data_IF_357741327279
#
_entry.id   IF_357741327279
#
_cell.length_a   1.000
_cell.length_b   1.000
_cell.length_c   1.000
_cell.angle_alpha   90.00
_cell.angle_beta   90.00
_cell.angle_gamma   90.00
#
_symmetry.space_group_name_H-M   'P 1'
#
loop_
_entity.id
_entity.type
_entity.pdbx_description
1 polymer ?
#
# COMPACT_ATOMS: atom_id res chain seq x y z
N UNK A 1 -34.58 -3.80 1.85
CA UNK A 1 -33.71 -3.89 2.39
C UNK A 1 -32.67 -2.77 1.75
N UNK A 2 -31.48 -2.94 2.27
CA UNK A 2 -30.85 -1.34 1.75
C UNK A 2 -30.14 -1.76 1.18
N UNK A 3 -29.10 -1.07 0.75
CA UNK A 3 -27.91 -1.26 -0.31
C UNK A 3 -26.56 -2.20 0.23
N UNK A 4 -26.60 -1.65 1.03
CA UNK A 4 -25.40 -2.43 2.45
C UNK A 4 -25.97 -4.28 2.59
N UNK A 5 -27.34 -4.36 2.53
CA UNK A 5 -27.44 -5.88 2.60
C UNK A 5 -26.91 -6.49 1.32
N UNK A 6 -27.17 -6.06 0.06
CA UNK A 6 -27.09 -6.47 -0.73
C UNK A 6 -25.38 -6.64 -0.85
N UNK A 7 -24.69 -5.64 -1.00
CA UNK A 7 -23.17 -6.18 -0.34
C UNK A 7 -23.26 -7.10 0.76
N UNK A 8 -23.45 -6.99 1.72
CA UNK A 8 -23.11 -7.84 2.74
C UNK A 8 -23.61 -9.12 2.19
N UNK A 9 -24.77 -9.97 1.34
CA UNK A 9 -25.07 -10.92 0.33
C UNK A 9 -23.91 -11.01 -0.88
N UNK A 10 -23.18 -10.15 -1.26
CA UNK A 10 -22.01 -10.27 -2.58
C UNK A 10 -21.33 -11.23 -1.71
N UNK A 11 -20.65 -10.35 -0.63
CA UNK A 11 -19.70 -10.90 0.22
C UNK A 11 -19.06 -12.01 0.90
N UNK A 12 -20.49 -12.59 1.23
CA UNK A 12 -20.51 -13.81 1.53
C UNK A 12 -20.47 -14.82 0.57
N UNK A 13 -20.56 -14.51 -0.70
CA UNK A 13 -20.37 -15.54 -2.31
C UNK A 13 -18.73 -15.12 -2.64
N UNK A 14 -18.19 -14.90 -2.04
CA UNK A 14 -16.90 -14.84 -2.46
C UNK A 14 -15.58 -16.23 -2.05
N UNK A 15 -15.37 -16.63 -3.03
CA UNK A 15 -15.06 -18.02 -3.00
C UNK A 15 -15.79 -19.30 -2.81
N UNK A 16 -17.07 -18.93 -2.83
CA UNK A 16 -18.29 -20.21 -3.32
C UNK A 16 -18.68 -19.89 -5.12
N UNK A 17 -19.13 -21.10 -5.32
CA UNK A 17 -20.03 -21.04 -6.79
C UNK A 17 -20.98 -21.39 -6.43
N UNK A 18 -21.72 -20.27 -7.13
CA UNK A 18 -23.25 -20.91 -7.43
C UNK A 18 -23.55 -20.80 -8.44
N UNK A 19 -24.48 -22.29 -8.90
CA UNK A 19 -25.08 -22.35 -10.01
C UNK A 19 -26.52 -22.83 -10.12
N UNK A 20 -27.32 -21.98 -10.34
CA UNK A 20 -28.39 -21.26 -10.34
C UNK A 20 -29.74 -21.32 -11.20
N UNK A 21 -29.00 -21.83 -12.26
CA UNK A 21 -29.94 -22.80 -13.61
C UNK A 21 -29.78 -23.76 -13.90
N UNK A 22 -28.71 -24.52 -13.30
CA UNK A 22 -28.04 -26.06 -13.51
C UNK A 22 -27.28 -26.23 -14.68
N UNK A 23 -26.76 -24.98 -15.48
CA UNK A 23 -26.48 -25.26 -16.88
C UNK A 23 -25.24 -24.02 -17.12
N UNK A 24 -23.95 -24.64 -17.40
CA UNK A 24 -22.78 -24.17 -17.69
C UNK A 24 -21.91 -23.74 -16.25
N UNK A 25 -22.22 -24.12 -14.88
CA UNK A 25 -21.52 -24.52 -14.35
C UNK A 25 -21.93 -22.80 -13.36
N UNK A 26 -21.22 -22.64 -12.85
CA UNK A 26 -21.12 -21.07 -12.02
C UNK A 26 -20.95 -19.89 -12.78
N UNK A 27 -21.60 -19.48 -13.78
CA UNK A 27 -21.70 -18.41 -14.79
C UNK A 27 -21.68 -16.94 -13.62
N UNK A 28 -21.49 -15.75 -14.53
CA UNK A 28 -21.54 -14.48 -13.73
C UNK A 28 -23.44 -14.11 -13.66
N UNK A 29 -24.35 -14.83 -14.50
CA UNK A 29 -25.87 -14.68 -14.42
C UNK A 29 -26.30 -15.41 -12.94
N UNK A 30 -25.71 -16.77 -12.54
CA UNK A 30 -25.64 -17.34 -11.55
C UNK A 30 -26.05 -16.53 -10.78
N UNK A 31 -25.11 -15.73 -10.22
CA UNK A 31 -24.42 -15.38 -8.81
C UNK A 31 -26.14 -13.96 -8.55
N UNK A 32 -26.67 -13.25 -10.37
CA UNK A 32 -27.16 -12.09 -10.33
C UNK A 32 -28.70 -13.02 -10.19
N UNK A 33 -29.10 -14.07 -10.72
CA UNK A 33 -30.60 -15.21 -10.56
C UNK A 33 -30.58 -15.15 -8.97
N UNK A 34 -29.19 -16.31 -8.55
CA UNK A 34 -29.47 -16.38 -6.70
C UNK A 34 -30.02 -15.09 -5.86
N UNK A 35 -29.22 -14.07 -6.24
CA UNK A 35 -29.72 -13.01 -4.87
C UNK A 35 -30.94 -12.29 -6.05
N UNK A 36 -31.67 -12.07 -6.93
CA UNK A 36 -32.92 -11.44 -7.33
C UNK A 36 -33.74 -12.84 -6.63
N UNK A 37 -33.73 -14.09 -6.35
CA UNK A 37 -34.74 -14.66 -6.09
C UNK A 37 -34.50 -14.92 -4.96
N UNK A 38 -33.33 -14.64 -4.14
CA UNK A 38 -33.77 -14.74 -2.43
C UNK A 38 -34.27 -13.45 -2.10
N UNK A 39 -34.06 -12.31 -2.43
CA UNK A 39 -34.57 -10.84 -2.04
C UNK A 39 -35.25 -10.34 -2.83
N UNK A 40 -36.15 -10.39 -3.77
CA UNK A 40 -37.15 -9.87 -5.16
C UNK A 40 -37.91 -10.43 -5.67
N UNK A 41 -38.08 -11.78 -5.40
CA UNK A 41 -39.41 -13.20 -6.31
C UNK A 41 -39.23 -13.25 -7.45
N UNK A 42 -37.93 -12.11 -7.88
CA UNK A 42 -37.66 -12.16 -9.83
C UNK A 42 -36.66 -13.23 -10.00
N UNK A 43 -37.12 -13.46 -10.88
CA UNK A 43 -35.77 -14.79 -12.13
C UNK A 43 -35.41 -13.45 -13.25
N UNK A 44 -34.34 -13.49 -13.79
CA UNK A 44 -33.96 -13.72 -14.60
C UNK A 44 -33.60 -13.82 -15.58
N UNK A 45 -34.04 -14.13 -16.91
CA UNK A 45 -33.19 -14.96 -18.21
C UNK A 45 -32.32 -14.49 -18.90
N UNK A 46 -31.80 -15.19 -19.74
CA UNK A 46 -30.90 -15.17 -20.49
C UNK A 46 -29.62 -14.52 -20.36
N UNK A 47 -28.57 -14.37 -20.91
CA UNK A 47 -27.00 -14.24 -20.77
C UNK A 47 -27.32 -12.48 -20.08
N UNK A 48 -26.06 -12.18 -19.40
CA UNK A 48 -25.78 -10.96 -18.51
C UNK A 48 -26.48 -9.59 -19.85
N UNK A 49 -26.14 -10.06 -21.04
CA UNK A 49 -26.40 -8.67 -21.61
C UNK A 49 -27.71 -8.15 -21.91
N UNK A 50 -29.05 -9.51 -21.57
CA UNK A 50 -30.22 -8.95 -21.67
C UNK A 50 -30.35 -8.73 -20.65
N UNK A 51 -29.76 -8.59 -19.63
CA UNK A 51 -30.07 -7.75 -18.49
C UNK A 51 -30.48 -6.27 -19.29
N UNK A 52 -29.87 -5.87 -19.86
CA UNK A 52 -29.84 -4.36 -20.80
C UNK A 52 -31.66 -4.07 -21.22
N UNK A 53 -32.26 -5.42 -21.56
CA UNK A 53 -33.49 -4.80 -22.50
C UNK A 53 -34.40 -6.16 -21.96
N UNK A 54 -34.47 -7.17 -20.98
CA UNK A 54 -35.79 -7.54 -20.50
C UNK A 54 -36.33 -6.78 -19.53
N UNK A 55 -37.73 -7.30 -19.36
CA UNK A 55 -38.68 -6.62 -18.58
C UNK A 55 -38.38 -7.07 -17.08
N UNK A 56 -38.35 -6.02 -16.13
CA UNK A 56 -38.00 -5.70 -15.13
C UNK A 56 -39.16 -5.54 -14.23
N UNK A 57 -39.05 -6.17 -12.53
CA UNK A 57 -40.04 -5.81 -11.75
C UNK A 57 -40.33 -4.57 -11.29
N UNK A 58 -41.59 -4.32 -11.02
CA UNK A 58 -42.14 -3.07 -10.46
C UNK A 58 -41.30 -1.92 -9.81
N UNK A 59 -40.50 -0.97 -9.92
CA UNK A 59 -39.49 -0.07 -9.40
C UNK A 59 -38.46 -0.46 -9.67
N UNK A 60 -38.02 -1.43 -9.93
CA UNK A 60 -36.70 -1.97 -10.44
C UNK A 60 -36.45 -0.10 -11.89
N UNK A 61 -34.94 -0.13 -11.67
CA UNK A 61 -34.74 0.92 -12.51
C UNK A 61 -33.70 0.22 -13.49
N UNK A 62 -33.85 0.53 -15.10
CA UNK A 62 -32.88 0.74 -15.78
C UNK A 62 -31.93 1.26 -16.24
N UNK A 63 -30.51 2.00 -16.00
CA UNK A 63 -29.87 3.41 -15.79
C UNK A 63 -28.86 2.43 -16.69
N UNK A 64 -28.83 3.83 -17.92
CA UNK A 64 -27.58 3.44 -18.49
C UNK A 64 -26.69 4.11 -18.61
N UNK A 65 -25.23 3.54 -18.56
CA UNK A 65 -23.84 4.71 -18.38
C UNK A 65 -23.90 6.14 -18.96
N UNK A 66 -23.41 7.03 -18.46
CA UNK A 66 -23.44 8.19 -19.20
C UNK A 66 -21.67 9.06 -18.62
N UNK A 67 -21.34 9.61 -19.10
CA UNK A 67 -19.86 10.18 -18.74
C UNK A 67 -20.06 11.02 -16.94
N UNK A 68 -21.22 11.17 -16.66
CA UNK A 68 -21.13 11.51 -15.26
C UNK A 68 -22.15 10.63 -14.79
N UNK A 69 -22.38 9.59 -14.74
CA UNK A 69 -23.30 8.34 -13.96
C UNK A 69 -22.16 8.16 -13.12
N UNK A 70 -22.28 7.28 -11.91
CA UNK A 70 -21.06 6.56 -10.89
C UNK A 70 -22.40 6.03 -10.41
N UNK A 71 -22.29 4.82 -10.46
CA UNK A 71 -23.19 3.37 -9.86
C UNK A 71 -23.48 3.70 -8.40
N UNK A 72 -24.30 2.96 -8.02
CA UNK A 72 -24.80 3.07 -6.41
C UNK A 72 -23.90 1.63 -5.62
N UNK A 73 -23.53 1.73 -4.39
CA UNK A 73 -23.67 0.20 -3.95
C UNK A 73 -24.15 -0.63 -3.74
N UNK A 74 -24.63 -1.60 -4.61
CA UNK A 74 -25.63 -2.90 -4.74
C UNK A 74 -26.59 -2.82 -5.95
N UNK A 75 -25.83 -2.06 -7.27
CA UNK A 75 -26.34 -2.22 -8.02
C UNK A 75 -25.72 -3.28 -8.83
N UNK A 76 -26.78 -3.70 -9.91
CA UNK A 76 -26.60 -5.23 -10.97
C UNK A 76 -26.02 -4.32 -11.90
N UNK A 77 -24.48 -4.73 -11.93
CA UNK A 77 -23.76 -3.94 -13.65
C UNK A 77 -23.83 -4.84 -14.45
N UNK A 78 -24.19 -4.45 -15.50
CA UNK A 78 -24.34 -4.48 -17.04
C UNK A 78 -22.90 -4.55 -17.65
N UNK A 79 -22.39 -5.66 -18.24
CA UNK A 79 -21.65 -5.38 -19.66
C UNK A 79 -21.43 -5.67 -20.40
N UNK A 80 -21.58 -5.11 -21.57
CA UNK A 80 -21.55 -5.12 -23.29
C UNK A 80 -20.36 -5.70 -23.38
N UNK A 81 -20.09 -7.09 -23.13
CA UNK A 81 -18.75 -7.46 -23.26
C UNK A 81 -18.62 -9.04 -23.49
N UNK A 82 -18.00 -9.01 -24.59
CA UNK A 82 -18.23 -10.45 -25.57
C UNK A 82 -19.50 -10.58 -26.56
N UNK A 83 -19.70 -12.26 -26.60
CA UNK A 83 -21.15 -12.67 -27.10
C UNK A 83 -22.59 -12.55 -25.91
N UNK A 84 -21.97 -12.62 -24.84
CA UNK A 84 -22.60 -13.18 -24.22
C UNK A 84 -23.06 -11.99 -22.62
N UNK A 85 -22.09 -11.03 -22.27
CA UNK A 85 -22.19 -10.15 -21.52
C UNK A 85 -21.49 -10.46 -20.71
N UNK A 86 -21.36 -9.17 -19.32
CA UNK A 86 -20.84 -9.74 -18.00
C UNK A 86 -21.89 -9.38 -17.34
N UNK A 87 -21.47 -9.39 -15.90
CA UNK A 87 -22.65 -8.98 -15.04
C UNK A 87 -22.01 -9.04 -13.39
N UNK A 88 -22.54 -7.95 -12.59
CA UNK A 88 -21.94 -8.19 -11.19
C UNK A 88 -22.51 -7.56 -10.36
N UNK A 89 -22.09 -7.63 -9.05
CA UNK A 89 -22.77 -6.38 -7.88
C UNK A 89 -21.77 -5.73 -7.66
N UNK A 90 -22.47 -4.25 -7.47
CA UNK A 90 -21.02 -3.10 -7.44
C UNK A 90 -21.21 -3.20 -6.09
N UNK A 91 -19.51 -2.45 -5.16
CA UNK A 91 -19.64 -2.22 -4.17
C UNK A 91 -18.95 -1.00 -3.60
N UNK A 92 -18.80 0.00 -4.61
CA UNK A 92 -17.66 1.00 -4.77
C UNK A 92 -17.40 1.22 -6.21
N UNK A 93 -18.03 3.00 -6.19
CA UNK A 93 -17.79 3.31 -7.59
C UNK A 93 -17.57 4.96 -7.50
N UNK A 94 -16.69 5.24 -8.60
CA UNK A 94 -15.73 6.64 -8.84
C UNK A 94 -16.51 6.81 -10.30
N UNK A 95 -15.89 8.10 -10.93
CA UNK A 95 -16.05 8.15 -12.54
C UNK A 95 -15.36 7.48 -13.26
N UNK A 96 -14.16 6.98 -12.85
CA UNK A 96 -13.36 6.35 -13.86
C UNK A 96 -13.07 4.75 -13.32
N UNK A 97 -13.17 4.21 -12.22
CA UNK A 97 -13.56 2.81 -11.63
C UNK A 97 -14.68 2.89 -10.97
N UNK A 98 -15.09 1.05 -10.81
CA UNK A 98 -15.28 0.72 -9.68
C UNK A 98 -15.68 -0.83 -9.18
N UNK A 99 -15.47 -1.23 -8.68
CA UNK A 99 -15.34 -2.38 -7.84
C UNK A 99 -16.72 -3.04 -7.67
N UNK A 100 -16.93 -4.35 -7.70
CA UNK A 100 -17.71 -5.19 -7.19
C UNK A 100 -17.27 -6.95 -6.91
N UNK A 101 -18.91 -7.72 -6.51
CA UNK A 101 -18.20 -8.83 -6.49
C UNK A 101 -18.57 -9.85 -7.99
N UNK A 102 -17.74 -10.90 -8.37
CA UNK A 102 -18.22 -11.37 -9.66
C UNK A 102 -17.78 -12.72 -9.68
N UNK A 103 -19.10 -13.33 -10.12
CA UNK A 103 -18.99 -14.79 -10.76
C UNK A 103 -18.37 -15.27 -11.86
N UNK A 104 -17.23 -16.23 -12.16
CA UNK A 104 -16.26 -16.06 -13.24
C UNK A 104 -15.76 -15.27 -13.85
N UNK A 105 -15.22 -14.01 -13.42
CA UNK A 105 -14.12 -13.11 -13.42
C UNK A 105 -13.25 -13.98 -13.63
N UNK A 106 -12.80 -13.94 -12.20
CA UNK A 106 -11.21 -14.51 -12.66
C UNK A 106 -10.53 -16.29 -12.72
N UNK A 107 -9.80 -16.61 -13.32
CA UNK A 107 -10.09 -18.13 -13.97
C UNK A 107 -11.49 -18.41 -14.59
N UNK A 108 -11.52 -17.35 -15.30
CA UNK A 108 -13.18 -17.52 -16.20
C UNK A 108 -13.11 -18.57 -17.10
N UNK A 109 -14.12 -19.88 -17.26
CA UNK A 109 -14.39 -20.79 -18.18
C UNK A 109 -16.06 -20.79 -18.22
N UNK A 110 -15.81 -22.48 -19.39
CA UNK A 110 -17.00 -22.30 -19.58
C UNK A 110 -17.76 -23.67 -18.62
N UNK A 111 -17.17 -23.56 -17.35
CA UNK A 111 -17.29 -24.10 -16.05
C UNK A 111 -18.05 -23.39 -15.38
N UNK A 112 -17.40 -22.01 -15.46
CA UNK A 112 -17.91 -20.89 -14.58
C UNK A 112 -16.53 -21.07 -13.25
N UNK A 113 -16.75 -20.11 -12.64
CA UNK A 113 -15.00 -19.84 -11.49
C UNK A 113 -16.13 -19.62 -10.05
N UNK A 114 -15.48 -19.68 -9.04
CA UNK A 114 -15.93 -19.01 -7.84
C UNK A 114 -16.32 -17.30 -7.71
N UNK A 115 -17.43 -16.87 -7.34
CA UNK A 115 -17.25 -15.72 -6.93
C UNK A 115 -15.82 -14.34 -6.38
N UNK A 116 -15.36 -13.88 -6.68
CA UNK A 116 -14.42 -13.13 -6.40
C UNK A 116 -14.67 -11.35 -6.54
N UNK A 117 -13.94 -11.14 -5.32
CA UNK A 117 -13.75 -9.22 -5.40
C UNK A 117 -13.16 -8.62 -6.08
N UNK A 118 -13.67 -8.18 -7.14
CA UNK A 118 -12.71 -7.40 -8.44
C UNK A 118 -12.54 -6.08 -8.49
N UNK A 119 -11.58 -5.37 -8.35
CA UNK A 119 -11.40 -4.12 -8.22
C UNK A 119 -11.22 -3.94 -9.45
N UNK A 120 -11.22 -2.45 -9.45
CA UNK A 120 -11.17 -1.19 -10.48
C UNK A 120 -11.57 -1.69 -12.46
N UNK A 121 -12.48 -2.37 -12.30
CA UNK A 121 -13.61 -2.60 -13.33
C UNK A 121 -13.57 -0.93 -14.46
N UNK A 122 -12.94 -0.60 -15.76
CA UNK A 122 -13.40 0.46 -16.00
C UNK A 122 -14.68 0.72 -16.61
N UNK A 123 -14.71 1.52 -17.40
CA UNK A 123 -15.84 1.93 -18.06
C UNK A 123 -16.22 1.55 -19.52
N UNK A 124 -15.69 1.05 -19.62
CA UNK A 124 -14.87 0.69 -21.61
C UNK A 124 -16.13 -0.39 -22.22
N UNK A 125 -16.60 -1.33 -21.24
CA UNK A 125 -17.53 -2.49 -21.40
C UNK A 125 -18.56 -2.00 -21.08
N UNK A 126 -18.90 -0.81 -20.14
CA UNK A 126 -19.79 -0.89 -19.26
C UNK A 126 -21.29 -0.20 -19.62
N UNK A 127 -21.84 -0.81 -20.04
CA UNK A 127 -23.31 -0.41 -20.39
C UNK A 127 -24.41 0.55 -19.73
N UNK A 128 -24.01 -0.10 -18.09
CA UNK A 128 -24.91 0.87 -17.13
C UNK A 128 -25.44 -0.31 -16.00
N UNK A 129 -26.70 0.40 -15.28
CA UNK A 129 -26.84 -0.78 -14.37
C UNK A 129 -28.40 -0.81 -13.86
N UNK A 130 -29.09 -2.31 -13.36
CA UNK A 130 -30.15 -2.43 -12.71
C UNK A 130 -30.22 -1.83 -11.49
N UNK A 131 -31.18 -0.79 -10.87
CA UNK A 131 -31.03 -0.94 -9.86
C UNK A 131 -32.22 -0.96 -8.96
N UNK A 132 -32.20 -2.30 -7.83
CA UNK A 132 -33.04 -2.80 -7.24
C UNK A 132 -33.72 -1.50 -6.51
N UNK A 133 -34.81 -2.11 -5.86
CA UNK A 133 -35.40 -1.29 -4.65
C UNK A 133 -35.02 -1.28 -3.35
N UNK A 134 -33.81 -0.59 -3.36
CA UNK A 134 -33.54 -0.58 -2.14
C UNK A 134 -34.21 0.71 -1.42
N UNK A 135 -34.58 0.50 0.02
CA UNK A 135 -35.35 1.84 0.53
C UNK A 135 -34.09 3.05 0.62
N UNK A 136 -32.90 2.87 1.02
CA UNK A 136 -31.89 3.61 0.68
C UNK A 136 -31.05 4.31 -0.48
N UNK A 137 -31.94 3.75 -1.61
CA UNK A 137 -31.13 3.85 -3.05
C UNK A 137 -31.64 5.17 -3.09
N UNK A 138 -30.85 6.10 -4.12
CA UNK A 138 -31.17 7.24 -4.98
C UNK A 138 -31.75 7.10 -6.64
N UNK A 139 -32.81 7.55 -6.88
CA UNK A 139 -33.03 7.24 -7.91
C UNK A 139 -32.80 8.04 -8.94
N UNK A 140 -31.96 7.27 -10.43
CA UNK A 140 -32.48 7.56 -11.71
C UNK A 140 -30.68 8.13 -11.42
N UNK A 141 -29.94 8.56 -12.42
CA UNK A 141 -28.83 9.33 -12.48
C UNK A 141 -28.14 9.37 -11.42
N UNK A 142 -27.37 9.19 -10.75
CA UNK A 142 -26.21 9.64 -9.49
C UNK A 142 -24.77 10.39 -10.26
N UNK A 143 -24.24 10.71 -9.08
CA UNK A 143 -22.77 11.35 -8.93
C UNK A 143 -21.77 11.28 -8.56
N UNK A 144 -22.41 11.10 -6.74
CA UNK A 144 -21.60 10.61 -5.46
C UNK A 144 -20.80 9.07 -5.67
N UNK A 145 -19.28 9.67 -5.63
CA UNK A 145 -18.05 8.91 -5.39
C UNK A 145 -18.45 8.08 -4.10
N UNK A 146 -18.11 6.78 -4.61
CA UNK A 146 -18.01 5.93 -2.99
C UNK A 146 -16.62 5.10 -2.64
N UNK A 147 -15.52 5.63 -3.72
CA UNK A 147 -14.45 4.91 -4.36
C UNK A 147 -13.75 5.93 -4.04
N UNK A 148 -12.23 5.35 -3.80
CA UNK A 148 -11.16 6.55 -4.01
C UNK A 148 -10.17 6.87 -5.03
N UNK A 149 -9.50 7.70 -4.98
CA UNK A 149 -9.37 7.81 -6.18
C UNK A 149 -7.90 6.53 -6.59
N UNK A 150 -7.55 6.28 -7.83
CA UNK A 150 -7.21 5.27 -7.86
C UNK A 150 -6.01 5.82 -8.93
N UNK A 151 -4.52 5.56 -9.07
CA UNK A 151 -3.86 6.14 -10.12
C UNK A 151 -3.00 4.58 -10.04
N UNK A 152 -2.98 4.39 -11.48
CA UNK A 152 -3.06 3.21 -11.74
C UNK A 152 -1.78 3.42 -12.95
N UNK A 153 -0.35 3.92 -12.84
CA UNK A 153 0.83 4.51 -13.40
C UNK A 153 1.84 3.88 -12.65
N UNK A 154 2.56 3.46 -13.52
CA UNK A 154 3.64 2.68 -13.34
C UNK A 154 5.03 4.12 -13.35
N UNK A 155 6.21 3.82 -12.57
CA UNK A 155 6.85 5.13 -12.93
C UNK A 155 7.48 4.98 -14.26
N UNK A 156 8.30 6.05 -14.17
CA UNK A 156 9.20 5.79 -15.55
C UNK A 156 10.19 4.83 -15.13
N UNK A 157 10.66 3.78 -14.89
CA UNK A 157 11.38 2.73 -15.04
C UNK A 157 10.63 1.59 -14.96
N UNK A 158 11.31 0.45 -15.90
CA UNK A 158 11.32 -1.36 -16.07
C UNK A 158 11.76 -1.90 -15.03
N UNK A 159 10.97 -2.21 -13.23
CA UNK A 159 11.65 -3.07 -12.40
C UNK A 159 11.81 -4.08 -12.52
N UNK A 160 12.48 -5.08 -12.56
CA UNK A 160 12.66 -6.75 -12.82
C UNK A 160 11.86 -7.56 -12.85
N UNK A 161 11.31 -8.68 -13.28
CA UNK A 161 10.22 -9.43 -13.24
C UNK A 161 10.08 -9.97 -11.82
N UNK A 162 9.45 -10.80 -11.03
CA UNK A 162 9.82 -11.33 -9.77
C UNK A 162 10.02 -13.07 -10.03
N UNK A 163 11.09 -13.43 -9.31
CA UNK A 163 11.23 -14.46 -9.50
C UNK A 163 10.81 -15.58 -8.33
N UNK A 164 9.98 -16.48 -8.55
CA UNK A 164 9.20 -17.11 -7.36
C UNK A 164 8.16 -16.38 -6.89
N UNK A 165 7.50 -16.92 -5.56
CA UNK A 165 6.33 -16.65 -5.03
C UNK A 165 6.41 -15.01 -4.38
N UNK A 166 4.97 -14.39 -4.20
CA UNK A 166 5.22 -13.60 -3.31
C UNK A 166 4.84 -14.45 -1.70
N UNK A 167 5.71 -13.51 -1.30
CA UNK A 167 5.87 -14.34 0.70
C UNK A 167 4.98 -13.71 1.55
N UNK A 168 4.91 -12.30 1.20
CA UNK A 168 3.90 -11.47 1.90
C UNK A 168 3.77 -10.23 1.50
N UNK A 169 3.64 -8.56 2.36
CA UNK A 169 3.94 -7.70 2.64
C UNK A 169 4.14 -6.55 3.63
N UNK A 170 5.08 -5.59 3.25
CA UNK A 170 5.47 -5.13 3.93
C UNK A 170 4.64 -3.46 3.81
N UNK A 171 4.46 -3.30 5.28
CA UNK A 171 3.61 -2.07 5.47
C UNK A 171 5.01 -0.55 5.96
N UNK A 172 5.15 0.19 5.30
CA UNK A 172 6.11 1.21 5.40
C UNK A 172 5.69 2.47 6.02
N UNK A 173 5.82 3.90 6.46
CA UNK A 173 5.46 4.84 6.81
C UNK A 173 6.76 5.84 5.95
N UNK A 174 6.48 6.63 5.08
CA UNK A 174 6.93 7.54 3.65
C UNK A 174 8.17 8.06 4.51
N UNK A 175 8.10 8.45 5.99
CA UNK A 175 8.86 9.76 6.64
C UNK A 175 8.65 11.00 5.83
N UNK A 176 7.95 11.22 5.06
CA UNK A 176 7.57 12.29 4.23
C UNK A 176 6.28 12.91 5.12
N UNK A 177 6.21 14.24 4.20
CA UNK A 177 5.12 14.83 4.65
C UNK A 177 4.00 15.36 3.29
N UNK A 178 4.08 14.52 2.29
CA UNK A 178 3.47 14.60 1.03
C UNK A 178 2.48 13.31 0.83
N UNK A 179 1.45 13.73 0.38
CA UNK A 179 -0.11 13.03 0.08
C UNK A 179 0.61 11.73 -1.03
N UNK A 180 -0.33 10.64 -1.47
CA UNK A 180 -0.45 9.90 -2.45
C UNK A 180 0.23 10.91 -4.05
N UNK A 181 -0.70 11.53 -4.39
CA UNK A 181 -0.74 12.82 -5.72
C UNK A 181 0.48 13.26 -5.71
N UNK A 182 0.90 13.62 -4.52
CA UNK A 182 2.21 14.42 -4.20
C UNK A 182 3.24 13.31 -4.78
N UNK A 183 3.57 12.60 -4.34
CA UNK A 183 4.32 10.86 -4.57
C UNK A 183 4.24 11.06 -5.92
N UNK A 184 3.46 10.58 -6.82
CA UNK A 184 2.56 9.83 -8.15
C UNK A 184 3.68 11.54 -8.52
N UNK A 185 3.32 12.72 -8.51
CA UNK A 185 3.69 13.89 -9.12
C UNK A 185 5.10 13.48 -9.56
N UNK A 186 5.90 13.54 -7.86
CA UNK A 186 7.38 13.73 -7.75
C UNK A 186 8.15 12.47 -7.98
N UNK A 187 7.59 11.71 -8.80
CA UNK A 187 8.44 10.03 -8.86
C UNK A 187 7.56 9.54 -10.18
N UNK A 188 6.82 9.73 -10.69
CA UNK A 188 6.17 9.04 -11.87
C UNK A 188 7.49 9.07 -13.40
N UNK A 189 8.20 10.33 -12.72
CA UNK A 189 9.16 10.58 -14.50
C UNK A 189 10.60 10.69 -13.73
N UNK A 190 10.69 10.54 -11.98
CA UNK A 190 12.06 10.62 -11.57
C UNK A 190 13.09 10.05 -12.28
N UNK A 191 14.11 10.74 -11.90
CA UNK A 191 15.97 10.27 -12.61
C UNK A 191 15.97 8.50 -11.91
N UNK A 192 16.77 7.58 -12.54
CA UNK A 192 17.04 6.57 -11.66
C UNK A 192 17.68 6.18 -10.47
N UNK A 193 18.44 7.26 -10.32
CA UNK A 193 19.29 7.63 -9.10
C UNK A 193 17.83 7.64 -8.15
N UNK A 194 16.70 8.55 -8.07
CA UNK A 194 15.99 8.85 -7.69
C UNK A 194 15.58 7.60 -6.95
N UNK A 195 15.02 6.60 -7.98
CA UNK A 195 14.33 4.95 -7.45
C UNK A 195 15.31 4.18 -6.76
N UNK A 196 16.83 4.03 -7.40
CA UNK A 196 17.66 3.98 -6.62
C UNK A 196 17.65 3.85 -5.23
N UNK A 197 17.78 4.89 -4.60
CA UNK A 197 17.47 5.61 -3.22
C UNK A 197 16.28 4.66 -2.62
N UNK A 198 15.55 4.14 -3.13
CA UNK A 198 13.90 3.69 -2.61
C UNK A 198 12.76 3.92 -3.55
N UNK A 199 11.64 2.75 -4.04
CA UNK A 199 10.60 2.87 -4.07
C UNK A 199 9.86 1.75 -3.83
N UNK A 200 8.92 1.76 -3.43
CA UNK A 200 7.78 0.69 -3.03
C UNK A 200 6.93 0.46 -4.06
N UNK A 201 6.04 -0.76 -4.40
CA UNK A 201 4.96 -0.78 -5.26
C UNK A 201 3.44 0.26 -5.14
N UNK A 202 3.49 0.82 -3.77
CA UNK A 202 1.97 1.64 -3.61
C UNK A 202 2.60 2.54 -3.20
N UNK A 203 1.49 4.04 -3.04
CA UNK A 203 1.94 4.75 -1.79
C UNK A 203 0.48 5.85 -1.51
N UNK A 204 -0.18 5.51 -0.61
CA UNK A 204 -1.34 5.70 -0.33
C UNK A 204 -1.51 6.40 0.68
N UNK A 205 -2.57 6.97 0.53
CA UNK A 205 -3.70 8.34 1.52
C UNK A 205 -4.90 7.98 1.81
N UNK A 206 -5.51 9.12 2.46
CA UNK A 206 -6.85 8.38 2.98
C UNK A 206 -7.77 9.00 1.52
N UNK A 207 -7.22 9.09 0.53
CA UNK A 207 -8.07 9.85 -0.65
C UNK A 207 -7.57 9.34 -1.86
N UNK A 208 -6.39 8.69 -2.19
CA UNK A 208 -6.04 8.44 -3.39
C UNK A 208 -4.83 7.04 -3.16
N UNK A 209 -5.02 5.71 -3.61
CA UNK A 209 -3.84 4.83 -3.72
C UNK A 209 -3.08 5.20 -5.31
N UNK A 210 -1.94 5.34 -5.21
CA UNK A 210 -1.17 4.78 -6.13
C UNK A 210 -0.43 3.89 -6.20
N UNK A 211 -0.68 3.06 -7.34
CA UNK A 211 0.23 1.83 -7.97
C UNK A 211 1.66 2.02 -8.34
N UNK A 212 2.77 2.45 -8.02
CA UNK A 212 3.58 2.88 -9.09
C UNK A 212 4.62 1.68 -9.49
N UNK A 213 4.35 0.33 -8.91
CA UNK A 213 4.94 -0.21 -9.62
C UNK A 213 4.21 -1.61 -9.99
N UNK A 214 3.54 -2.24 -10.63
CA UNK A 214 3.09 -3.35 -11.01
C UNK A 214 3.61 -4.61 -10.03
N UNK A 215 2.74 -5.44 -9.67
CA UNK A 215 2.97 -6.44 -8.46
C UNK A 215 3.55 -7.32 -9.22
N UNK A 216 3.30 -8.21 -9.64
CA UNK A 216 4.19 -8.79 -10.83
C UNK A 216 6.06 -8.61 -11.05
N UNK A 217 6.15 -7.00 -10.21
CA UNK A 217 7.48 -7.19 -10.67
C UNK A 217 7.95 -6.08 -9.18
N UNK A 218 9.32 -6.58 -8.55
CA UNK A 218 10.09 -6.30 -7.36
C UNK A 218 10.06 -4.47 -7.45
N UNK A 219 10.47 -4.44 -5.90
CA UNK A 219 10.58 -3.09 -5.73
C UNK A 219 11.67 -2.75 -4.76
N UNK A 220 12.38 -1.64 -4.59
CA UNK A 220 13.16 -1.34 -3.74
C UNK A 220 13.06 -0.54 -2.33
N UNK A 221 12.64 -1.31 -1.96
CA UNK A 221 11.90 -0.68 -0.61
C UNK A 221 12.16 -1.09 1.32
N UNK A 222 12.71 -2.28 0.86
CA UNK A 222 13.45 -2.69 2.24
C UNK A 222 14.84 -3.00 2.39
N UNK A 223 15.29 -2.65 1.70
CA UNK A 223 16.84 -2.64 1.08
C UNK A 223 17.83 -4.28 1.93
N UNK A 224 17.01 -4.91 1.44
CA UNK A 224 17.01 -6.55 1.54
C UNK A 224 16.69 -7.29 0.45
N UNK A 225 17.66 -7.96 -0.40
CA UNK A 225 17.74 -8.18 -1.52
C UNK A 225 16.40 -9.34 -1.31
N UNK A 226 16.16 -10.11 -0.81
CA UNK A 226 15.35 -11.14 -0.49
C UNK A 226 13.82 -10.40 -0.09
N UNK A 227 13.56 -9.61 0.76
CA UNK A 227 12.96 -9.08 0.80
C UNK A 227 11.47 -7.94 -0.24
N UNK A 228 13.05 -7.40 -1.06
CA UNK A 228 12.56 -6.62 -2.29
C UNK A 228 12.10 -7.60 -3.20
N UNK A 229 12.48 -8.57 -3.20
CA UNK A 229 12.40 -9.68 -4.36
C UNK A 229 10.63 -10.73 -4.01
N UNK A 230 10.38 -10.59 -2.73
CA UNK A 230 9.32 -11.47 -2.09
C UNK A 230 8.16 -10.91 -1.24
N UNK A 231 8.09 -9.43 -1.09
CA UNK A 231 7.04 -8.98 -0.66
C UNK A 231 6.91 -7.71 -1.47
N UNK A 232 6.02 -7.63 -1.14
CA UNK A 232 4.47 -5.89 -1.78
C UNK A 232 5.16 -4.78 -0.90
N UNK A 233 5.25 -3.86 -1.14
CA UNK A 233 5.92 -2.82 0.03
C UNK A 233 4.79 -1.72 -0.74
N UNK A 234 4.04 -1.54 0.56
CA UNK A 234 2.95 0.01 0.91
C UNK A 234 3.67 0.62 1.74
N UNK A 235 3.86 2.14 1.24
CA UNK A 235 4.25 3.77 1.92
C UNK A 235 3.00 4.19 2.26
N UNK A 236 2.39 4.15 3.93
CA UNK A 236 1.62 5.51 3.98
C UNK A 236 1.91 6.47 3.69
N UNK A 237 1.73 7.20 3.19
CA UNK A 237 1.80 8.72 2.96
C UNK A 237 1.64 9.94 4.59
N UNK A 238 2.24 10.42 4.03
CA UNK A 238 2.39 11.98 5.17
C UNK A 238 2.31 11.61 6.75
N UNK A 239 3.24 10.88 6.79
CA UNK A 239 3.48 9.60 8.08
C UNK A 239 4.27 11.39 8.83
N UNK A 240 4.78 11.98 8.23
CA UNK A 240 5.72 13.34 9.43
C UNK A 240 4.80 14.34 8.90
N UNK A 241 3.23 14.52 8.48
CA UNK A 241 2.76 15.67 8.86
C UNK A 241 1.24 15.89 9.13
N UNK A 242 0.45 14.34 8.83
CA UNK A 242 -0.98 13.94 9.07
C UNK A 242 -1.15 14.47 10.86
N UNK A 243 -2.54 14.75 10.96
CA UNK A 243 -2.91 14.45 12.11
C UNK A 243 -3.02 13.13 12.62
N UNK A 244 -2.68 12.00 13.70
CA UNK A 244 -3.00 11.03 14.23
C UNK A 244 -4.39 10.29 13.57
N UNK A 245 -5.74 11.34 13.37
CA UNK A 245 -6.48 10.73 13.19
C UNK A 245 -6.55 10.65 11.39
N UNK A 246 -5.77 11.59 10.57
CA UNK A 246 -5.87 11.38 9.36
C UNK A 246 -4.79 9.93 8.63
N UNK A 247 -3.57 10.04 9.52
CA UNK A 247 -2.61 9.21 9.64
C UNK A 247 -3.37 7.60 9.92
N UNK A 248 -4.13 7.39 10.79
CA UNK A 248 -4.99 6.09 10.87
C UNK A 248 -5.75 6.20 9.68
N UNK A 249 -6.50 6.83 9.28
CA UNK A 249 -6.80 6.85 7.58
C UNK A 249 -6.38 6.54 7.03
N UNK A 250 -5.45 6.92 6.61
CA UNK A 250 -3.99 6.62 5.61
C UNK A 250 -3.80 5.05 6.34
N UNK A 251 -3.65 4.91 6.67
CA UNK A 251 -3.18 3.10 7.10
C UNK A 251 -4.33 2.40 7.27
N UNK A 252 -5.83 3.02 7.01
CA UNK A 252 -6.62 2.14 6.85
C UNK A 252 -6.88 1.83 5.36
N UNK A 253 -6.53 2.82 5.00
CA UNK A 253 -6.90 2.48 3.10
C UNK A 253 -5.17 1.75 2.57
N UNK A 254 -4.18 1.65 3.73
CA UNK A 254 -3.17 0.93 2.88
C UNK A 254 -3.47 -0.58 3.45
N UNK A 255 -4.71 -0.88 4.66
CA UNK A 255 -4.47 -2.22 5.15
C UNK A 255 -5.62 -2.74 4.77
N UNK A 256 -6.47 -2.05 3.32
CA UNK A 256 -7.53 -2.47 2.76
C UNK A 256 -6.63 -2.42 1.09
N UNK A 257 -5.88 -2.08 1.08
CA UNK A 257 -5.24 -2.86 -0.35
C UNK A 257 -4.30 -3.52 0.00
N UNK A 258 -3.61 -3.59 1.16
CA UNK A 258 -2.50 -4.86 1.44
C UNK A 258 -3.48 -6.01 1.36
N UNK A 259 -5.00 -5.96 2.30
CA UNK A 259 -5.21 -7.41 2.55
C UNK A 259 -6.54 -7.99 0.80
N UNK A 260 -6.78 -6.55 0.19
CA UNK A 260 -7.03 -6.88 -1.50
C UNK A 260 -5.64 -7.64 -2.44
N UNK A 261 -4.89 -7.51 -2.04
CA UNK A 261 -3.78 -7.76 -3.08
C UNK A 261 -3.59 -9.33 -2.37
N UNK A 262 -3.58 -9.84 -0.98
CA UNK A 262 -2.90 -10.82 -0.73
C UNK A 262 -4.09 -11.86 -0.93
N UNK A 263 -5.19 -11.34 -0.25
CA UNK A 263 -6.56 -12.50 -1.19
C UNK A 263 -6.36 -12.71 -2.76
N UNK A 264 -5.92 -11.66 -3.60
CA UNK A 264 -5.59 -11.87 -4.71
C UNK A 264 -4.30 -12.88 -5.23
N UNK A 265 -3.35 -12.80 -4.34
CA UNK A 265 -2.23 -13.75 -4.43
C UNK A 265 -2.67 -15.11 -3.37
N UNK A 266 -3.47 -15.17 -3.05
CA UNK A 266 -3.79 -16.52 -1.77
C UNK A 266 -2.60 -16.61 -0.89
N UNK A 267 -2.59 -15.47 -0.26
CA UNK A 267 -1.62 -15.23 1.37
C UNK A 267 -2.06 -14.77 1.79
N UNK A 268 -2.72 -15.80 2.85
CA UNK A 268 -2.91 -15.59 4.45
C UNK A 268 -2.33 -14.53 5.23
N UNK A 269 -3.02 -13.17 5.72
CA UNK A 269 -2.03 -12.74 6.73
C UNK A 269 -1.83 -13.21 8.30
N UNK A 270 -0.75 -13.21 8.07
CA UNK A 270 -0.24 -13.88 9.32
C UNK A 270 1.55 -13.13 9.85
N UNK A 271 2.28 -13.96 10.74
CA UNK A 271 3.21 -13.07 11.39
C UNK A 271 4.70 -13.42 9.96
N UNK A 272 4.72 -14.39 9.34
CA UNK A 272 5.49 -14.89 8.21
C UNK A 272 4.88 -13.61 6.82
N UNK A 273 3.79 -13.36 6.76
CA UNK A 273 3.33 -12.83 5.51
C UNK A 273 3.10 -11.55 5.34
N UNK A 274 3.16 -11.03 6.49
CA UNK A 274 2.82 -9.55 7.17
C UNK A 274 4.15 -8.59 7.77
N UNK A 275 5.19 -7.96 7.25
CA UNK A 275 6.28 -7.71 7.85
C UNK A 275 6.27 -6.09 8.01
N UNK A 276 7.39 -5.83 8.78
CA UNK A 276 7.62 -4.01 9.37
C UNK A 276 9.35 -4.37 8.08
N UNK A 277 9.59 -3.20 8.14
CA UNK A 277 10.83 -2.32 7.32
C UNK A 277 11.96 -2.51 8.23
N UNK A 278 11.99 -2.38 9.75
CA UNK A 278 13.04 -2.57 10.54
C UNK A 278 12.84 -4.41 10.57
N UNK A 279 12.70 -5.57 10.55
CA UNK A 279 12.44 -6.70 10.63
C UNK A 279 13.30 -7.22 9.29
N UNK A 280 13.77 -6.26 8.67
CA UNK A 280 14.84 -6.81 7.53
C UNK A 280 16.05 -6.16 7.57
N UNK A 281 16.37 -5.04 7.97
CA UNK A 281 17.16 -4.29 8.22
C UNK A 281 16.85 -3.05 9.57
N UNK A 282 18.49 -2.43 9.68
CA UNK A 282 18.24 -1.31 11.37
C UNK A 282 17.29 -0.22 10.95
N UNK A 283 16.51 0.20 10.93
CA UNK A 283 15.53 1.28 10.20
C UNK A 283 14.91 1.73 11.48
N UNK A 284 13.93 3.22 11.66
CA UNK A 284 13.35 3.75 12.72
C UNK A 284 11.54 3.20 11.85
N UNK A 285 11.86 2.71 10.14
CA UNK A 285 10.64 2.52 9.91
C UNK A 285 9.68 1.04 10.49
N UNK A 286 8.44 1.07 10.21
CA UNK A 286 7.25 2.04 10.22
C UNK A 286 7.27 2.89 11.61
N UNK A 287 8.12 4.42 11.37
CA UNK A 287 8.10 4.99 13.07
C UNK A 287 6.53 5.66 13.16
N UNK A 288 5.97 6.03 12.70
CA UNK A 288 4.74 6.56 12.84
C UNK A 288 3.93 5.49 12.97
N UNK A 289 3.51 4.47 12.62
CA UNK A 289 3.24 3.49 13.04
C UNK A 289 2.90 2.83 14.37
N UNK A 290 4.74 2.78 14.44
CA UNK A 290 4.64 2.31 16.15
C UNK A 290 4.58 3.26 17.12
N UNK A 291 5.01 4.67 17.37
CA UNK A 291 4.22 5.21 17.95
C UNK A 291 2.77 5.76 18.57
N UNK A 292 2.19 5.54 17.24
CA UNK A 292 0.83 5.39 17.66
C UNK A 292 0.24 4.31 18.25
N UNK A 293 0.67 3.01 18.10
CA UNK A 293 -0.15 1.69 18.47
C UNK A 293 0.77 0.66 19.04
N UNK A 294 1.85 1.15 19.48
CA UNK A 294 2.73 0.06 20.23
C UNK A 294 3.46 1.06 21.55
N UNK A 295 2.94 2.11 21.24
CA UNK A 295 3.80 3.07 22.33
C UNK A 295 5.77 3.41 22.60
N UNK A 296 5.65 2.74 21.16
CA UNK A 296 7.28 3.12 20.97
C UNK A 296 7.49 3.85 19.31
N UNK A 297 8.28 4.87 19.77
CA UNK A 297 9.14 5.55 19.28
C UNK A 297 9.93 5.44 18.46
N UNK A 298 10.25 4.91 17.18
CA UNK A 298 11.52 4.43 16.92
C UNK A 298 12.68 5.71 16.65
N UNK A 299 12.56 6.85 16.07
CA UNK A 299 12.91 7.64 15.62
C UNK A 299 13.60 8.57 17.14
N UNK A 300 12.78 8.36 18.43
CA UNK A 300 13.08 9.01 19.97
C UNK A 300 13.81 7.86 20.57
N UNK A 301 13.31 6.90 20.32
CA UNK A 301 13.87 5.32 21.63
C UNK A 301 14.84 4.40 20.57
N UNK A 302 14.87 4.93 19.21
CA UNK A 302 15.92 3.40 19.00
C UNK A 302 14.83 2.69 18.00
N UNK A 303 15.77 1.61 17.96
CA UNK A 303 15.54 0.03 17.12
C UNK A 303 15.00 -0.50 17.98
N UNK A 304 14.31 -0.88 17.77
CA UNK A 304 13.04 -1.40 18.43
C UNK A 304 13.55 -3.13 18.74
N UNK A 305 12.83 -3.23 20.01
CA UNK A 305 12.95 -4.90 20.31
C UNK A 305 12.46 -5.82 19.34
N UNK A 306 12.54 -6.74 19.66
CA UNK A 306 11.83 -7.65 18.86
C UNK A 306 10.15 -8.14 19.35
N UNK A 307 10.40 -7.78 20.82
CA UNK A 307 9.10 -7.93 21.55
C UNK A 307 7.87 -6.30 20.83
N UNK A 308 8.68 -5.32 20.65
CA UNK A 308 7.94 -4.38 20.08
C UNK A 308 7.99 -4.46 18.57
N UNK A 309 8.69 -4.78 17.86
CA UNK A 309 8.13 -5.70 16.31
C UNK A 309 6.90 -6.56 15.87
N UNK A 310 7.37 -7.32 17.04
CA UNK A 310 6.19 -8.14 16.81
C UNK A 310 4.53 -7.72 17.40
N UNK A 311 4.58 -6.96 18.56
CA UNK A 311 3.46 -5.81 18.88
C UNK A 311 2.31 -5.21 17.48
N UNK A 312 3.62 -4.66 17.29
CA UNK A 312 3.15 -3.97 15.90
C UNK A 312 3.06 -4.65 14.80
N UNK A 313 3.72 -5.63 14.63
CA UNK A 313 3.13 -6.55 13.60
C UNK A 313 1.84 -7.33 13.80
N UNK A 314 1.36 -7.95 14.77
CA UNK A 314 -0.01 -8.44 15.28
C UNK A 314 -1.20 -7.47 15.36
N UNK A 315 -0.48 -5.72 15.09
CA UNK A 315 -1.47 -4.72 14.92
C UNK A 315 -1.86 -4.92 13.56
N UNK A 316 -1.03 -4.75 13.01
CA UNK A 316 -0.71 -4.53 11.08
C UNK A 316 -1.53 -6.27 10.55
N UNK A 317 -1.68 -7.29 11.22
CA UNK A 317 -2.14 -8.28 11.28
C UNK A 317 -3.90 -8.16 11.33
N UNK A 318 -3.91 -7.83 12.87
CA UNK A 318 -5.58 -7.49 12.77
C UNK A 318 -5.65 -6.74 11.76
N UNK A 319 -5.86 -5.31 11.63
CA UNK A 319 -6.44 -4.52 10.93
C UNK A 319 -6.12 -5.16 8.79
N UNK A 320 -5.34 -5.72 8.88
CA UNK A 320 -5.52 -5.90 7.31
C UNK A 320 -6.27 -7.60 7.27
N UNK A 321 -6.29 -8.31 8.79
CA UNK A 321 -7.33 -9.60 8.63
C UNK A 321 -8.61 -9.01 8.19
N UNK A 322 -9.04 -7.83 8.84
CA UNK A 322 -10.29 -7.07 8.66
C UNK A 322 -11.09 -7.10 7.69
N UNK A 323 -10.33 -6.51 6.75
CA UNK A 323 -10.47 -6.34 5.31
C UNK A 323 -9.86 -7.34 4.39
N UNK A 324 -8.95 -9.05 4.86
CA UNK A 324 -9.22 -9.65 3.98
C UNK A 324 -10.47 -10.62 4.13
N UNK A 325 -11.01 -10.48 5.37
CA UNK A 325 -12.28 -11.34 5.66
C UNK A 325 -13.18 -10.58 5.12
N UNK A 326 -13.20 -9.49 4.90
CA UNK A 326 -14.42 -8.43 4.21
C UNK A 326 -13.88 -7.32 3.45
N UNK A 327 -13.44 -7.47 1.85
CA UNK A 327 -12.83 -6.29 1.18
C UNK A 327 -13.82 -4.79 1.03
N UNK A 328 -15.04 -5.04 1.41
CA UNK A 328 -16.37 -4.25 0.74
C UNK A 328 -16.21 -3.32 1.75
N UNK A 329 -16.25 -3.35 3.13
CA UNK A 329 -15.62 -3.00 4.38
C UNK A 329 -15.61 -1.18 4.16
N UNK A 330 -16.65 -0.49 4.48
CA UNK A 330 -16.59 0.76 4.34
C UNK A 330 -15.18 1.45 5.03
N UNK A 331 -14.60 2.32 4.83
CA UNK A 331 -13.43 3.01 5.58
C UNK A 331 -13.98 3.60 6.70
N UNK A 332 -14.53 3.58 7.65
CA UNK A 332 -14.91 4.75 9.08
C UNK A 332 -13.75 5.01 9.92
N UNK A 333 -14.16 6.54 10.42
CA UNK A 333 -13.39 7.19 11.33
C UNK A 333 -12.49 5.84 12.18
N UNK A 334 -11.21 6.17 12.46
CA UNK A 334 -10.24 5.02 13.41
C UNK A 334 -11.22 5.51 15.11
N UNK A 335 -11.34 4.22 15.43
CA UNK A 335 -11.74 4.78 17.08
C UNK A 335 -10.28 5.05 18.19
N UNK A 336 -10.81 5.42 19.06
CA UNK A 336 -9.05 5.29 19.92
C UNK A 336 -7.91 6.13 19.56
N UNK A 337 -8.25 7.24 18.60
CA UNK A 337 -6.70 8.11 18.21
C UNK A 337 -6.17 9.12 19.44
N UNK A 338 -4.83 8.50 19.61
CA UNK A 338 -4.60 9.14 20.77
C UNK A 338 -4.11 10.16 20.63
N UNK A 339 -4.20 11.28 21.79
CA UNK A 339 -4.09 12.73 21.61
C UNK A 339 -2.56 12.87 22.06
N UNK A 340 -1.77 11.73 21.83
CA UNK A 340 0.15 11.99 22.02
C UNK A 340 0.20 12.54 20.31
N UNK A 341 1.23 13.41 20.85
CA UNK A 341 2.51 14.03 20.17
C UNK A 341 3.27 13.38 19.51
N UNK A 342 2.78 12.59 17.72
CA UNK A 342 3.87 11.31 17.75
C UNK A 342 4.25 11.67 16.10
N UNK A 343 4.37 12.97 15.47
CA UNK A 343 5.28 13.67 14.85
C UNK A 343 6.32 14.20 15.37
N UNK A 344 7.52 13.76 14.38
CA UNK A 344 8.91 14.25 15.23
C UNK A 344 8.99 15.67 15.19
N UNK A 345 9.42 16.53 16.04
CA UNK A 345 8.93 17.83 16.12
C UNK A 345 10.69 17.87 15.92
N UNK A 346 10.73 19.74 15.25
CA UNK A 346 11.73 19.92 14.69
C UNK A 346 13.19 19.91 15.54
N UNK A 347 12.86 19.32 16.69
CA UNK A 347 14.09 19.40 17.97
C UNK A 347 14.13 18.03 17.96
N UNK A 348 13.58 17.25 17.66
CA UNK A 348 14.05 15.46 17.82
C UNK A 348 14.38 15.69 16.48
N UNK A 349 14.03 16.27 15.44
CA UNK A 349 14.44 16.08 14.39
C UNK A 349 16.41 16.29 14.53
N UNK A 350 16.41 17.94 14.86
CA UNK A 350 17.66 18.39 14.82
C UNK A 350 19.09 17.59 15.67
N UNK A 351 18.36 16.90 16.79
CA UNK A 351 19.12 16.10 17.84
C UNK A 351 19.03 14.80 18.19
N UNK A 352 19.09 14.24 16.71
CA UNK A 352 18.31 12.27 17.56
C UNK A 352 19.67 11.94 18.79
N UNK A 353 18.93 11.21 19.45
CA UNK A 353 19.82 11.46 20.53
C UNK A 353 20.99 10.29 20.31
N UNK A 354 22.21 11.20 20.73
CA UNK A 354 23.33 11.08 21.04
C UNK A 354 23.77 10.40 22.49
N UNK A 355 24.19 9.15 22.65
CA UNK A 355 24.19 8.42 23.84
C UNK A 355 25.08 7.15 24.20
N UNK A 356 25.59 7.22 25.46
CA UNK A 356 26.95 6.51 25.16
C UNK A 356 26.92 4.71 24.83
N UNK A 357 27.46 4.60 23.80
CA UNK A 357 27.50 3.06 23.55
C UNK A 357 28.11 1.68 24.26
N UNK A 358 27.50 1.08 24.06
CA UNK A 358 28.05 -0.64 24.41
C UNK A 358 28.85 -0.82 23.77
N UNK A 359 30.40 -1.23 23.84
CA UNK A 359 30.99 -2.11 22.80
C UNK A 359 30.43 -3.43 22.20
N UNK A 360 30.78 -3.59 21.07
CA UNK A 360 30.23 -4.61 20.01
C UNK A 360 31.24 -5.48 19.29
N UNK A 361 32.92 -5.31 19.38
CA UNK A 361 33.37 -5.67 18.78
C UNK A 361 33.91 -4.92 17.22
N UNK A 362 35.27 -5.35 17.02
CA UNK A 362 35.86 -4.38 15.71
C UNK A 362 35.41 -2.86 15.53
N UNK A 363 35.74 -2.22 16.62
CA UNK A 363 35.65 -1.01 17.12
C UNK A 363 34.45 -0.11 16.78
N UNK A 364 33.21 -0.99 16.33
CA UNK A 364 31.62 -0.78 16.79
C UNK A 364 31.30 -0.80 18.06
N UNK A 365 30.06 0.54 18.30
CA UNK A 365 30.05 0.77 19.42
C UNK A 365 27.90 0.47 18.75
N UNK A 366 27.20 0.14 19.63
CA UNK A 366 25.74 0.55 19.94
C UNK A 366 24.70 1.41 20.65
N UNK A 367 24.74 2.54 20.34
CA UNK A 367 24.23 3.33 21.15
C UNK A 367 23.02 3.16 21.75
N UNK A 368 22.17 3.39 22.74
CA UNK A 368 21.13 3.68 23.45
C UNK A 368 19.40 3.15 22.52
N UNK A 369 19.87 3.49 21.10
CA UNK A 369 19.44 3.57 20.15
C UNK A 369 19.01 2.24 19.26
N UNK A 370 20.09 1.35 19.71
CA UNK A 370 21.02 -0.20 18.43
C UNK A 370 21.40 0.52 17.84
N UNK A 371 21.32 1.37 17.50
CA UNK A 371 22.51 1.90 15.84
C UNK A 371 23.57 1.66 16.06
N UNK A 372 24.49 1.20 15.43
CA UNK A 372 25.79 0.76 15.50
C UNK A 372 26.30 1.91 15.12
N UNK A 373 27.63 2.44 15.46
CA UNK A 373 28.17 3.24 15.15
C UNK A 373 29.84 3.08 15.49
N UNK A 374 30.90 3.34 14.35
CA UNK A 374 31.93 3.84 15.21
C UNK A 374 32.87 5.03 14.68
N UNK A 375 33.89 5.70 15.28
CA UNK A 375 34.61 6.24 14.83
C UNK A 375 35.60 5.73 13.83
N UNK A 376 36.01 6.98 12.71
CA UNK A 376 36.30 6.28 11.73
C UNK A 376 36.90 7.81 10.65
N UNK A 377 38.68 7.78 10.65
CA UNK A 377 38.76 9.33 9.86
C UNK A 377 39.09 9.14 8.59
N UNK A 378 38.86 9.57 7.17
CA UNK A 378 39.36 9.10 6.05
C UNK A 378 38.63 10.25 4.94
N UNK A 379 39.32 10.00 3.91
CA UNK A 379 38.71 10.68 2.98
C UNK A 379 37.92 9.98 1.91
N UNK A 380 36.81 10.62 1.56
CA UNK A 380 35.72 9.91 0.72
C UNK A 380 35.57 11.21 -0.23
N UNK A 381 35.57 10.13 -1.73
CA UNK A 381 35.38 10.74 -3.17
C UNK A 381 34.35 9.95 -3.76
N UNK A 382 33.18 11.10 -4.12
CA UNK A 382 31.96 10.14 -4.65
C UNK A 382 32.08 9.76 -6.03
N UNK A 383 31.01 8.94 -6.19
CA UNK A 383 31.61 7.88 -8.05
C UNK A 383 30.04 7.94 -7.93
N UNK A 384 29.37 8.73 -7.85
CA UNK A 384 28.11 9.68 -8.08
C UNK A 384 27.59 10.57 -7.32
N UNK A 385 25.97 10.89 -7.96
CA UNK A 385 25.51 12.24 -6.81
C UNK A 385 24.66 11.70 -6.11
N UNK A 386 25.61 11.95 -4.85
CA UNK A 386 24.64 11.18 -3.40
C UNK A 386 24.36 12.39 -2.34
N UNK A 387 22.67 12.39 -1.83
CA UNK A 387 22.22 13.29 -1.11
C UNK A 387 22.72 12.95 0.17
N UNK A 388 22.93 14.17 1.13
CA UNK A 388 23.52 13.96 2.38
C UNK A 388 21.83 14.29 3.02
N UNK A 389 21.47 13.84 4.18
CA UNK A 389 21.00 13.86 5.10
C UNK A 389 20.91 15.02 6.16
N UNK A 390 20.24 15.79 6.85
CA UNK A 390 20.10 16.30 7.98
C UNK A 390 20.24 15.49 9.23
N UNK A 391 20.47 15.91 10.39
CA UNK A 391 19.41 15.17 11.66
C UNK A 391 20.37 13.62 11.79
N UNK A 392 20.32 12.71 11.28
CA UNK A 392 20.79 11.09 11.08
C UNK A 392 20.86 10.36 10.15
N UNK A 393 21.78 8.82 10.05
CA UNK A 393 21.90 8.33 9.41
C UNK A 393 20.32 7.26 8.66
N UNK A 394 19.18 8.17 8.24
CA UNK A 394 18.27 7.93 8.47
C UNK A 394 17.80 8.50 6.94
N UNK A 395 16.93 7.79 5.96
CA UNK A 395 16.69 8.30 4.50
C UNK A 395 15.57 9.37 4.90
N UNK A 396 14.90 9.06 6.16
CA UNK A 396 13.33 9.72 6.40
C UNK A 396 14.07 11.39 6.38
N UNK A 397 14.74 11.83 6.95
CA UNK A 397 15.33 12.64 7.07
C UNK A 397 15.57 14.13 5.61
N UNK A 398 15.13 15.16 6.31
CA UNK A 398 15.27 15.96 5.11
C UNK A 398 16.71 16.00 4.66
N UNK A 399 16.42 16.04 3.02
CA UNK A 399 17.60 16.57 2.42
C UNK A 399 18.76 17.55 3.06
N UNK A 400 20.30 17.53 3.34
CA UNK A 400 20.73 18.58 4.00
C UNK A 400 21.48 19.36 2.39
N UNK A 401 21.92 18.20 1.33
CA UNK A 401 22.45 18.53 0.36
C UNK A 401 22.91 17.70 -0.62
N UNK A 402 23.84 18.09 -1.78
CA UNK A 402 24.11 17.12 -2.60
C UNK A 402 25.56 16.73 -2.87
N UNK A 403 26.34 15.39 -2.73
CA UNK A 403 27.71 15.62 -2.93
C UNK A 403 28.01 15.15 -4.33
N UNK A 404 28.22 15.94 -4.98
CA UNK A 404 28.21 15.47 -6.82
C UNK A 404 29.81 14.89 -7.28
N UNK A 405 29.18 13.85 -8.21
CA UNK A 405 30.76 13.24 -8.80
C UNK A 405 31.91 13.59 -8.87
N UNK A 406 32.71 12.85 -8.43
CA UNK A 406 34.03 13.26 -7.92
C UNK A 406 35.02 14.31 -6.90
N UNK A 407 33.48 14.69 -6.15
CA UNK A 407 33.71 15.58 -5.04
C UNK A 407 34.35 14.74 -3.99
N UNK A 408 34.85 15.40 -3.01
CA UNK A 408 35.25 14.49 -1.63
C UNK A 408 35.18 15.19 -0.43
N UNK A 409 35.03 14.33 0.63
CA UNK A 409 34.79 15.04 2.00
C UNK A 409 35.67 14.11 2.85
N UNK A 410 35.50 15.17 4.08
CA UNK A 410 36.73 14.32 5.16
C UNK A 410 35.54 13.72 5.87
N UNK A 411 35.38 12.95 6.18
CA UNK A 411 34.05 12.38 7.34
C UNK A 411 34.89 12.00 8.59
N UNK A 412 34.28 11.52 10.08
CA UNK A 412 34.46 11.23 11.29
C UNK A 412 33.78 10.00 11.85
N UNK A 413 33.05 9.67 11.28
CA UNK A 413 31.94 9.00 11.82
C UNK A 413 31.72 8.21 10.65
N UNK A 414 31.16 6.72 11.16
CA UNK A 414 31.00 5.99 10.02
C UNK A 414 29.27 5.14 10.83
N UNK A 415 28.19 5.47 10.36
CA UNK A 415 26.93 4.42 10.91
C UNK A 415 26.45 2.86 9.87
N UNK A 416 25.53 2.17 10.38
CA UNK A 416 25.19 1.47 10.09
C UNK A 416 23.76 1.42 10.60
N UNK A 417 22.84 2.09 9.73
CA UNK A 417 21.36 2.25 9.74
C UNK A 417 20.85 2.67 8.32
N UNK A 418 19.21 2.20 8.69
CA UNK A 418 18.62 2.45 7.48
C UNK A 418 18.67 1.44 6.46
N UNK A 419 19.30 0.66 6.96
CA UNK A 419 19.92 -0.44 5.30
C UNK A 419 21.13 -0.02 4.33
N UNK A 420 21.50 1.18 5.19
CA UNK A 420 22.73 1.47 4.66
C UNK A 420 23.98 2.14 5.36
N UNK A 421 25.54 1.95 4.89
CA UNK A 421 26.25 2.30 5.66
C UNK A 421 26.54 4.28 5.43
N UNK A 422 26.55 4.63 6.46
CA UNK A 422 26.76 6.01 6.21
C UNK A 422 28.17 6.86 6.99
N UNK A 423 28.61 7.80 6.25
CA UNK A 423 29.36 8.62 6.35
C UNK A 423 29.07 10.31 7.20
N UNK A 424 29.40 10.57 8.53
CA UNK A 424 29.06 11.59 8.96
C UNK A 424 29.97 12.70 9.49
N UNK A 425 29.69 14.05 9.10
CA UNK A 425 30.74 14.99 8.98
C UNK A 425 30.73 16.29 9.70
N UNK A 426 30.99 17.17 9.80
CA UNK A 426 30.30 17.97 9.93
C UNK A 426 30.64 19.50 9.14
N UNK A 427 29.88 19.85 8.00
CA UNK A 427 29.81 21.39 6.91
C UNK A 427 30.35 22.46 7.49
N UNK A 428 30.42 23.12 6.59
CA UNK A 428 30.89 24.88 7.23
C UNK A 428 30.05 25.91 7.48
N UNK A 429 29.03 25.45 7.46
CA UNK A 429 27.46 25.93 8.41
C UNK A 429 27.79 25.71 9.68
N UNK A 430 28.13 24.43 10.27
CA UNK A 430 28.11 24.16 11.50
C UNK A 430 27.21 22.60 11.70
N UNK A 431 26.54 22.30 10.43
CA UNK A 431 25.69 21.46 10.78
C UNK A 431 26.65 20.24 10.57
N UNK A 432 25.96 19.20 11.35
CA UNK A 432 25.77 17.55 10.91
C UNK A 432 25.40 16.69 10.23
N UNK A 433 26.43 16.82 9.00
CA UNK A 433 25.17 15.55 7.48
C UNK A 433 25.63 14.33 7.75
N UNK A 434 24.65 13.37 7.32
CA UNK A 434 25.15 11.88 7.36
C UNK A 434 24.75 11.69 5.75
N UNK A 435 25.57 11.16 5.05
CA UNK A 435 25.59 10.50 3.91
C UNK A 435 25.55 8.95 3.75
N UNK A 436 24.41 8.50 3.06
CA UNK A 436 24.58 6.75 2.59
C UNK A 436 25.72 6.49 1.37
N UNK A 437 26.06 5.57 1.47
CA UNK A 437 27.43 5.06 0.63
C UNK A 437 27.62 3.86 0.15
N UNK A 438 26.54 2.76 0.33
CA UNK A 438 25.89 1.71 -0.42
C UNK A 438 25.15 1.22 0.90
N UNK A 439 24.84 -0.32 0.59
CA UNK A 439 23.98 -1.29 1.03
C UNK A 439 24.57 -1.85 1.88
N UNK A 440 23.76 -1.76 3.55
CA UNK A 440 24.62 -2.38 4.87
C UNK A 440 23.42 -4.05 4.78
N UNK A 441 24.74 -4.93 5.49
CA UNK A 441 24.10 -6.14 6.20
C UNK A 441 23.46 -5.88 7.45
N UNK A 442 23.08 -5.20 8.14
CA UNK A 442 23.19 -4.72 9.25
C UNK A 442 23.99 -4.93 10.28
N UNK A 443 24.97 -5.07 9.88
CA UNK A 443 25.86 -6.14 10.89
C UNK A 443 27.59 -4.47 10.56
N UNK A 444 27.33 -3.87 10.42
CA UNK A 444 28.46 -2.90 10.00
C UNK A 444 29.41 -3.23 8.87
N UNK A 445 28.65 -3.98 8.29
CA UNK A 445 29.58 -4.39 6.69
C UNK A 445 28.56 -4.20 5.64
N UNK A 446 29.74 -3.18 4.65
CA UNK A 446 28.83 -2.48 3.13
C UNK A 446 28.75 -4.18 2.33
N UNK A 447 27.09 -3.97 1.48
CA UNK A 447 26.50 -5.22 0.82
C UNK A 447 27.37 -4.57 -0.77
N UNK A 448 27.97 -4.73 -1.48
CA UNK A 448 28.74 -4.81 -2.66
C UNK A 448 29.61 -3.87 -2.31
N UNK A 449 30.07 -2.62 -3.67
CA UNK A 449 30.78 -1.49 -3.60
C UNK A 449 30.42 -0.16 -2.74
N UNK A 450 31.18 0.03 -2.19
CA UNK A 450 30.88 1.79 -2.10
C UNK A 450 30.41 2.48 -3.49
N UNK A 451 29.84 3.57 -3.08
CA UNK A 451 29.29 4.56 -3.93
C UNK A 451 30.47 5.30 -4.20
N UNK A 452 31.71 5.44 -3.73
CA UNK A 452 32.65 6.17 -3.78
C UNK A 452 33.99 5.67 -3.55
N UNK A 453 35.21 6.09 -3.62
CA UNK A 453 36.62 5.91 -3.05
C UNK A 453 36.80 6.02 -1.89
N UNK A 454 37.79 5.51 -0.87
CA UNK A 454 38.16 5.95 0.12
C UNK A 454 39.93 6.03 -0.27
N UNK A 455 40.22 7.54 0.54
CA UNK A 455 42.29 7.39 1.00
C UNK A 455 42.29 7.97 2.16
#
# INVERSE_FOLDING_TARGET
MKKQDAVNWAVKQIGKSIDADGSHGAQCMDEIIAFCKEHFDWHPTGDAIDLSTQDLPDGFQRIKNTDEFIPQQGDIGIMDSGEYGHTNIIVAANQEYYDSVDQNWYNASDKGSPAAFVQNHDYDEFWGVIRPTYEDAEQGITTESTKLQIINDNINYTMNKRVGSIDGVVIHNTAGSRTAVQDYNALNNASVARYEAGVAHYYIDRFTIWRAIDTFRIAWHVADTYGNGHYLGYEVNESMSASNKDFMMNEQVTFKQAAIDMMYYGIEPNTKTVKLHNQFVATACPHRSMALHVNFDPIKQGAPSKAKQREMQDYFIKEIKKYYNNPTLIIGVPDNIPDTVTTPTNVEMKAPVQSKGKKVGNKWRRNEHGILWKSEKATFTASADIYTRYYGPWTGWPVAGLLHYGQSINYDEVYDYDGYIWLAWTVSSGDRVYMPIGYSNGQGQRVGAAWGDFS
#
